data_IF_123868297325
#
_entry.id   IF_123868297325
#
_cell.length_a   1.000
_cell.length_b   1.000
_cell.length_c   1.000
_cell.angle_alpha   90.00
_cell.angle_beta   90.00
_cell.angle_gamma   90.00
#
_symmetry.space_group_name_H-M   'P 1'
#
loop_
_entity.id
_entity.type
_entity.pdbx_description
1 polymer ?
#
# COMPACT_ATOMS: atom_id res chain seq x y z
N UNK A 1 -21.58 -9.37 -73.10
CA UNK A 1 -20.69 -10.26 -71.64
C UNK A 1 -20.45 -8.34 -71.03
N UNK A 2 -20.83 -7.95 -70.25
CA UNK A 2 -20.62 -7.00 -68.64
C UNK A 2 -20.38 -5.79 -69.75
N UNK A 3 -21.65 -4.84 -69.40
CA UNK A 3 -21.92 -2.89 -69.11
C UNK A 3 -20.44 -2.69 -68.19
N UNK A 4 -19.74 -1.47 -68.54
CA UNK A 4 -19.27 -1.01 -68.06
C UNK A 4 -19.76 0.40 -67.43
N UNK A 5 -20.44 -0.03 -65.71
CA UNK A 5 -20.95 1.39 -65.55
C UNK A 5 -19.63 2.49 -64.75
N UNK A 6 -19.73 3.61 -65.39
CA UNK A 6 -18.58 4.41 -64.84
C UNK A 6 -19.38 4.85 -63.24
N UNK A 7 -18.43 4.60 -62.36
CA UNK A 7 -18.39 5.25 -61.06
C UNK A 7 -18.22 6.55 -60.86
N UNK A 8 -18.64 7.38 -60.78
CA UNK A 8 -18.29 8.87 -60.61
C UNK A 8 -17.85 8.74 -59.00
N UNK A 9 -16.82 8.81 -58.83
CA UNK A 9 -16.60 9.20 -57.09
C UNK A 9 -17.00 10.80 -56.95
N UNK A 10 -18.45 11.43 -55.86
CA UNK A 10 -17.48 12.45 -55.33
C UNK A 10 -16.73 12.85 -54.49
N UNK A 11 -15.35 13.40 -54.70
CA UNK A 11 -14.85 13.61 -53.69
C UNK A 11 -15.19 14.42 -52.75
N UNK A 12 -15.42 14.55 -51.64
CA UNK A 12 -15.99 14.99 -50.35
C UNK A 12 -14.69 15.75 -49.81
N UNK A 13 -14.19 17.10 -49.12
CA UNK A 13 -13.03 17.69 -48.60
C UNK A 13 -13.07 17.37 -47.10
N UNK A 14 -12.28 16.28 -46.68
CA UNK A 14 -11.69 15.60 -45.73
C UNK A 14 -11.59 16.66 -44.64
N UNK A 15 -10.63 17.76 -44.91
CA UNK A 15 -10.14 18.52 -43.83
C UNK A 15 -11.35 18.98 -43.33
N UNK A 16 -12.57 20.19 -43.74
CA UNK A 16 -13.04 20.19 -42.55
C UNK A 16 -13.88 19.48 -41.42
N UNK A 17 -13.98 18.03 -41.81
CA UNK A 17 -14.78 16.72 -40.99
C UNK A 17 -13.40 16.73 -39.86
N UNK A 18 -12.26 16.55 -40.51
CA UNK A 18 -11.19 16.55 -39.35
C UNK A 18 -11.08 17.53 -38.48
N UNK A 19 -11.27 18.47 -38.53
CA UNK A 19 -11.88 19.89 -37.93
C UNK A 19 -12.44 19.79 -36.63
N UNK A 20 -13.86 19.21 -37.09
CA UNK A 20 -14.90 19.36 -36.50
C UNK A 20 -14.75 17.88 -35.64
N UNK A 21 -14.54 16.76 -35.40
CA UNK A 21 -14.35 15.78 -34.90
C UNK A 21 -13.05 15.74 -33.77
N UNK A 22 -11.93 16.39 -34.28
CA UNK A 22 -10.74 17.23 -33.66
C UNK A 22 -11.90 18.39 -32.21
N UNK A 23 -12.33 19.05 -32.77
CA UNK A 23 -13.12 20.59 -31.87
C UNK A 23 -14.17 19.43 -30.96
N UNK A 24 -15.05 18.57 -31.51
CA UNK A 24 -15.78 17.72 -31.12
C UNK A 24 -15.36 16.92 -30.05
N UNK A 25 -14.05 16.20 -30.03
CA UNK A 25 -13.24 15.68 -29.09
C UNK A 25 -12.76 16.02 -27.44
N UNK A 26 -12.36 17.43 -28.08
CA UNK A 26 -11.38 18.30 -27.07
C UNK A 26 -12.71 18.83 -26.16
N UNK A 27 -13.84 19.28 -26.74
CA UNK A 27 -15.27 19.27 -25.79
C UNK A 27 -15.30 18.06 -24.96
N UNK A 28 -15.63 16.79 -25.54
CA UNK A 28 -15.69 15.49 -24.80
C UNK A 28 -14.72 15.07 -23.37
N UNK A 29 -13.55 15.91 -23.65
CA UNK A 29 -12.66 15.88 -22.52
C UNK A 29 -12.72 16.69 -21.11
N UNK A 30 -14.00 17.53 -21.37
CA UNK A 30 -14.39 18.30 -20.40
C UNK A 30 -14.32 17.90 -19.05
N UNK A 31 -13.77 17.75 -18.50
CA UNK A 31 -13.77 16.60 -16.85
C UNK A 31 -14.74 17.52 -16.17
N UNK A 32 -15.59 16.78 -15.36
CA UNK A 32 -16.14 17.49 -14.00
C UNK A 32 -15.27 17.79 -12.71
N UNK A 33 -14.41 18.93 -12.82
CA UNK A 33 -13.40 19.61 -11.78
C UNK A 33 -14.46 20.04 -10.72
N UNK A 34 -15.15 19.20 -9.75
CA UNK A 34 -15.16 19.86 -8.49
C UNK A 34 -14.27 20.53 -7.66
N UNK A 35 -13.82 21.88 -7.40
CA UNK A 35 -13.34 22.42 -6.40
C UNK A 35 -13.13 21.93 -4.67
N UNK A 36 -12.27 22.04 -4.52
CA UNK A 36 -11.78 21.97 -2.67
C UNK A 36 -12.76 22.16 -1.90
N UNK A 37 -13.30 23.81 -2.29
CA UNK A 37 -13.86 24.70 -1.26
C UNK A 37 -15.21 24.90 -1.24
N UNK A 38 -16.00 23.64 -2.78
CA UNK A 38 -17.09 23.03 -2.69
C UNK A 38 -17.68 21.84 -1.91
N UNK A 39 -16.31 20.94 -1.89
CA UNK A 39 -16.21 19.65 -1.62
C UNK A 39 -15.59 20.02 0.19
N UNK A 40 -15.05 20.43 0.43
CA UNK A 40 -14.42 20.40 1.79
C UNK A 40 -14.05 22.47 2.19
N UNK A 41 -15.37 22.94 2.39
CA UNK A 41 -15.76 24.37 2.90
C UNK A 41 -15.25 24.42 3.92
N UNK A 42 -13.87 25.16 3.93
CA UNK A 42 -13.29 25.48 5.66
C UNK A 42 -14.33 26.30 6.48
N UNK A 43 -14.69 25.70 7.68
CA UNK A 43 -15.83 26.31 8.77
C UNK A 43 -14.79 27.33 9.21
N UNK A 44 -15.86 28.85 10.01
CA UNK A 44 -15.54 29.50 10.23
C UNK A 44 -15.02 29.54 11.50
N UNK A 45 -14.97 28.05 11.88
CA UNK A 45 -14.46 27.77 13.74
C UNK A 45 -13.22 27.87 13.62
N UNK A 46 -12.46 28.04 14.64
CA UNK A 46 -11.14 27.59 14.98
C UNK A 46 -10.70 26.36 15.81
N UNK A 47 -10.13 25.92 15.54
CA UNK A 47 -10.02 23.96 15.89
C UNK A 47 -9.81 24.12 17.65
N UNK A 48 -9.76 25.32 17.94
CA UNK A 48 -10.42 25.54 19.63
C UNK A 48 -11.41 25.27 19.84
N UNK A 49 -12.21 26.06 19.00
CA UNK A 49 -13.37 26.73 19.44
C UNK A 49 -14.26 25.30 19.31
N UNK A 50 -13.90 24.20 18.54
CA UNK A 50 -14.55 23.12 18.25
C UNK A 50 -14.14 22.34 19.29
N UNK A 51 -13.02 21.91 20.04
CA UNK A 51 -12.99 21.51 21.38
C UNK A 51 -13.53 21.79 22.46
N UNK A 52 -13.82 23.31 22.76
CA UNK A 52 -14.61 23.53 23.62
C UNK A 52 -16.28 23.00 23.08
N UNK A 53 -16.59 22.71 22.68
CA UNK A 53 -18.03 21.83 22.28
C UNK A 53 -18.57 23.19 21.22
N UNK A 54 -18.26 24.07 21.39
CA UNK A 54 -19.00 25.52 20.34
C UNK A 54 -18.78 25.25 18.77
N UNK A 55 -19.05 23.97 18.65
CA UNK A 55 -19.28 23.85 17.03
C UNK A 55 -20.32 24.55 16.36
N UNK A 56 -20.21 25.06 14.82
CA UNK A 56 -21.46 25.75 14.09
C UNK A 56 -22.66 24.72 14.21
N UNK A 57 -23.77 24.88 13.71
CA UNK A 57 -25.03 24.29 14.18
C UNK A 57 -25.30 23.11 14.03
N UNK A 58 -26.08 22.09 14.95
CA UNK A 58 -26.75 20.91 14.12
C UNK A 58 -26.94 20.61 13.32
N UNK A 59 -27.09 21.04 12.08
CA UNK A 59 -27.65 20.89 10.88
C UNK A 59 -26.32 20.37 9.89
N UNK A 60 -24.92 20.96 10.22
CA UNK A 60 -23.54 20.95 9.49
C UNK A 60 -22.87 19.60 10.08
N UNK A 61 -23.23 18.88 11.51
CA UNK A 61 -22.62 18.07 11.88
C UNK A 61 -23.55 16.94 11.81
N UNK A 62 -25.37 16.78 11.25
CA UNK A 62 -26.18 16.05 11.24
C UNK A 62 -25.85 15.80 9.72
N UNK A 63 -25.42 16.51 8.57
CA UNK A 63 -25.78 16.67 7.48
C UNK A 63 -24.14 15.54 7.10
N UNK A 64 -23.24 16.25 7.79
CA UNK A 64 -21.65 15.07 7.87
C UNK A 64 -21.88 13.81 8.72
N UNK A 65 -22.71 13.38 9.39
CA UNK A 65 -23.00 12.11 9.63
C UNK A 65 -23.87 11.27 9.31
N UNK A 66 -24.93 11.84 8.14
CA UNK A 66 -25.85 11.03 7.48
C UNK A 66 -24.83 10.71 6.30
N UNK A 67 -24.11 11.64 5.63
CA UNK A 67 -22.84 10.85 4.91
C UNK A 67 -21.71 10.06 5.19
N UNK A 68 -21.92 9.62 6.38
CA UNK A 68 -21.37 8.78 7.01
C UNK A 68 -21.71 7.32 6.88
N UNK A 69 -23.20 8.02 7.51
CA UNK A 69 -24.08 6.74 7.94
C UNK A 69 -24.86 5.96 6.50
N UNK A 70 -24.51 6.82 5.38
CA UNK A 70 -25.34 6.35 3.90
C UNK A 70 -25.08 5.09 3.91
N UNK A 71 -25.70 4.02 2.97
CA UNK A 71 -25.61 2.69 2.88
C UNK A 71 -24.64 3.56 1.63
N UNK A 72 -23.39 1.97 1.32
CA UNK A 72 -22.84 2.07 0.74
C UNK A 72 -23.61 1.56 -0.65
N UNK A 73 -22.90 2.38 -1.97
CA UNK A 73 -23.84 1.85 -2.73
C UNK A 73 -23.12 0.60 -3.69
N UNK A 74 -23.44 -0.78 -4.64
CA UNK A 74 -23.66 -1.71 -5.16
C UNK A 74 -22.06 -1.46 -5.34
N UNK A 75 -21.34 -0.58 -5.92
CA UNK A 75 -20.00 -0.29 -6.04
C UNK A 75 -19.01 -0.05 -5.63
N UNK A 76 -19.36 0.49 -4.52
CA UNK A 76 -18.40 0.47 -3.30
C UNK A 76 -18.37 -0.69 -2.47
N UNK A 77 -19.69 -1.29 -1.93
CA UNK A 77 -19.22 -2.23 -1.27
C UNK A 77 -18.44 -3.23 -2.35
N UNK A 78 -18.33 -4.06 -3.56
CA UNK A 78 -17.59 -4.16 -4.44
C UNK A 78 -16.27 -4.00 -4.33
N UNK A 79 -16.22 -2.59 -3.90
CA UNK A 79 -14.38 -2.17 -3.84
C UNK A 79 -14.34 -2.34 -2.60
N UNK A 80 -14.94 -2.28 -1.78
CA UNK A 80 -14.69 -2.49 -0.18
C UNK A 80 -14.36 -4.06 0.30
N UNK A 81 -14.95 -5.07 0.03
CA UNK A 81 -14.68 -6.17 0.18
C UNK A 81 -12.94 -6.69 -1.05
N UNK A 82 -13.01 -5.86 -2.31
CA UNK A 82 -11.29 -5.74 -2.70
C UNK A 82 -10.41 -5.42 -2.04
N UNK A 83 -10.68 -4.78 -1.46
CA UNK A 83 -9.24 -3.57 -0.28
C UNK A 83 -9.69 -4.55 0.89
N UNK A 84 -10.22 -4.89 1.56
CA UNK A 84 -10.58 -5.81 3.31
C UNK A 84 -9.74 -7.32 2.80
N UNK A 85 -9.71 -7.58 1.63
CA UNK A 85 -9.11 -9.05 1.16
C UNK A 85 -7.82 -8.77 0.46
N UNK A 86 -7.17 -7.23 0.42
CA UNK A 86 -5.62 -6.53 -0.08
C UNK A 86 -4.83 -6.80 1.43
N UNK A 87 -5.71 -6.24 2.35
CA UNK A 87 -5.23 -6.05 3.69
C UNK A 87 -4.94 -6.86 5.12
N UNK A 88 -5.88 -8.24 4.65
CA UNK A 88 -5.97 -8.52 5.49
C UNK A 88 -5.47 -10.25 5.00
N UNK A 89 -4.54 -11.16 5.21
CA UNK A 89 -4.26 -12.01 5.04
C UNK A 89 -4.56 -13.10 3.67
N UNK A 90 -3.66 -12.33 2.99
CA UNK A 90 -3.85 -13.66 1.61
C UNK A 90 -2.51 -14.68 2.48
N UNK A 91 -2.89 -15.86 2.04
CA UNK A 91 -1.84 -16.84 2.86
C UNK A 91 -0.56 -16.95 2.32
N UNK A 92 -0.39 -16.13 1.40
CA UNK A 92 0.94 -15.80 0.80
C UNK A 92 1.81 -14.86 1.67
N UNK A 93 0.90 -13.67 2.07
CA UNK A 93 1.12 -13.14 3.36
C UNK A 93 1.78 -13.52 4.66
N UNK A 94 1.03 -14.68 5.05
CA UNK A 94 1.33 -15.31 6.41
C UNK A 94 2.43 -15.62 6.74
N UNK A 95 3.43 -16.43 5.83
CA UNK A 95 4.57 -16.70 5.68
C UNK A 95 5.96 -16.01 5.83
N UNK A 96 5.40 -14.29 5.78
CA UNK A 96 6.43 -13.46 5.23
C UNK A 96 6.94 -12.96 7.13
N UNK A 97 8.05 -13.44 7.56
CA UNK A 97 8.83 -12.96 8.89
C UNK A 97 8.98 -11.29 8.96
N UNK A 98 8.09 -10.20 9.42
CA UNK A 98 8.27 -9.06 9.14
C UNK A 98 9.70 -8.72 10.19
N UNK A 99 9.81 -9.27 10.60
CA UNK A 99 11.50 -9.34 11.57
C UNK A 99 12.12 -10.87 11.19
N UNK A 100 13.32 -10.10 10.67
CA UNK A 100 14.07 -11.68 10.18
C UNK A 100 14.88 -11.64 11.46
N UNK A 101 15.85 -12.62 11.23
CA UNK A 101 16.33 -12.79 12.73
C UNK A 101 18.27 -12.48 12.43
N UNK A 102 18.85 -11.90 13.53
CA UNK A 102 20.24 -11.67 13.26
C UNK A 102 20.96 -12.71 13.06
N UNK A 103 22.23 -13.02 12.14
CA UNK A 103 22.87 -13.75 12.08
C UNK A 103 23.48 -14.19 13.60
N UNK A 104 23.60 -15.45 14.11
CA UNK A 104 24.03 -16.15 15.45
C UNK A 104 25.50 -16.73 15.11
N UNK A 105 26.56 -16.60 14.93
CA UNK A 105 27.93 -17.10 14.63
C UNK A 105 27.75 -18.44 15.52
N UNK A 106 28.54 -19.74 15.39
CA UNK A 106 28.86 -20.35 16.16
C UNK A 106 30.89 -20.16 16.41
N UNK A 107 30.80 -20.49 17.65
CA UNK A 107 32.10 -19.84 18.22
C UNK A 107 32.87 -21.59 19.04
N UNK A 108 33.74 -21.75 18.30
CA UNK A 108 35.18 -22.75 19.17
C UNK A 108 36.26 -22.48 20.27
N UNK A 109 35.40 -23.07 20.84
CA UNK A 109 36.83 -22.76 22.44
C UNK A 109 37.68 -24.28 22.42
N UNK A 110 38.82 -24.16 22.59
CA UNK A 110 39.46 -25.18 22.97
C UNK A 110 39.71 -25.45 24.12
N UNK A 111 39.29 -26.35 25.50
CA UNK A 111 39.87 -26.40 26.04
C UNK A 111 40.90 -27.35 26.61
N UNK A 112 42.15 -26.46 27.34
CA UNK A 112 43.39 -27.33 27.39
C UNK A 112 43.31 -29.01 28.55
N UNK A 113 43.99 -29.94 27.93
CA UNK A 113 44.40 -30.92 28.92
C UNK A 113 44.08 -30.69 30.82
N UNK A 114 43.49 -30.74 31.51
CA UNK A 114 43.52 -30.05 32.57
C UNK A 114 43.11 -31.89 33.70
N UNK A 115 43.24 -31.99 35.16
CA UNK A 115 43.04 -32.20 36.22
C UNK A 115 42.03 -32.06 36.79
N UNK A 116 40.40 -32.15 36.97
CA UNK A 116 38.96 -32.77 37.15
C UNK A 116 39.02 -32.91 38.46
N UNK A 117 37.81 -32.56 39.08
CA UNK A 117 37.59 -33.40 40.91
C UNK A 117 39.14 -34.19 41.08
N UNK A 118 39.88 -33.32 41.72
CA UNK A 118 41.33 -34.05 42.30
C UNK A 118 42.37 -34.00 41.44
N UNK A 119 41.54 -35.55 40.76
CA UNK A 119 42.89 -36.39 40.21
C UNK A 119 42.59 -36.72 38.86
N UNK A 120 41.12 -36.64 38.26
CA UNK A 120 40.56 -37.52 37.35
C UNK A 120 41.02 -36.42 35.75
N UNK A 121 42.44 -37.18 34.87
CA UNK A 121 42.53 -36.63 33.59
C UNK A 121 41.86 -36.43 32.80
N UNK A 122 41.47 -34.69 32.48
CA UNK A 122 40.35 -34.48 31.43
C UNK A 122 41.47 -34.19 30.17
N UNK A 123 41.06 -34.88 28.81
CA UNK A 123 41.90 -34.75 27.58
C UNK A 123 41.46 -33.46 27.43
N UNK A 124 42.15 -33.03 26.03
CA UNK A 124 42.01 -31.89 25.66
C UNK A 124 40.88 -31.56 24.49
N UNK A 125 39.68 -31.16 24.38
CA UNK A 125 39.07 -30.96 23.09
C UNK A 125 38.33 -29.78 22.58
N UNK A 126 37.59 -29.57 21.50
CA UNK A 126 37.16 -28.07 21.24
C UNK A 126 35.71 -29.01 21.29
N UNK A 127 35.12 -27.95 21.84
CA UNK A 127 33.79 -27.42 22.11
C UNK A 127 32.91 -26.53 21.08
N UNK A 128 31.90 -26.20 20.54
CA UNK A 128 30.99 -25.31 20.11
C UNK A 128 30.14 -24.92 20.44
N UNK A 129 29.86 -22.91 20.85
CA UNK A 129 28.82 -22.79 21.62
C UNK A 129 28.21 -21.42 20.73
N UNK A 130 27.19 -21.05 20.94
CA UNK A 130 26.38 -19.55 20.38
C UNK A 130 27.23 -18.54 20.17
N UNK A 131 27.46 -17.36 19.52
CA UNK A 131 28.10 -16.10 20.34
C UNK A 131 27.36 -15.25 21.28
N UNK A 132 25.64 -15.42 20.94
CA UNK A 132 24.75 -15.02 21.33
C UNK A 132 23.35 -15.80 21.93
N UNK A 133 23.40 -16.18 23.04
CA UNK A 133 22.77 -16.52 24.29
C UNK A 133 21.20 -16.67 23.52
N UNK A 134 20.68 -16.06 22.93
CA UNK A 134 19.38 -16.16 22.47
C UNK A 134 19.45 -15.30 20.84
N UNK A 135 18.28 -15.49 20.12
CA UNK A 135 18.78 -14.82 18.73
C UNK A 135 17.99 -13.86 18.76
N UNK A 136 18.37 -12.87 17.75
CA UNK A 136 17.96 -11.35 17.77
C UNK A 136 17.20 -11.34 16.89
N UNK A 137 15.94 -10.17 16.40
CA UNK A 137 15.35 -9.35 15.70
C UNK A 137 15.97 -8.53 14.72
N UNK A 138 16.11 -8.75 13.77
CA UNK A 138 16.19 -7.18 12.84
C UNK A 138 15.31 -5.92 13.05
N UNK A 139 15.68 -5.04 13.28
CA UNK A 139 15.14 -4.02 13.60
C UNK A 139 15.07 -3.29 12.27
N UNK A 140 13.89 -2.17 11.48
CA UNK A 140 13.95 -2.30 10.13
C UNK A 140 14.87 -1.14 9.60
N UNK A 141 15.85 -1.61 8.39
CA UNK A 141 17.01 -0.68 8.19
C UNK A 141 18.33 -1.66 8.56
N UNK A 142 18.21 -2.54 9.22
CA UNK A 142 19.53 -3.57 9.81
C UNK A 142 19.62 -4.48 8.65
N UNK A 143 21.02 -5.19 8.82
CA UNK A 143 21.24 -5.56 7.96
C UNK A 143 21.48 -7.03 8.65
N UNK A 144 20.97 -8.07 7.44
CA UNK A 144 21.06 -9.34 8.12
C UNK A 144 22.06 -10.33 7.53
N UNK A 145 22.78 -10.06 6.61
CA UNK A 145 23.88 -10.55 6.12
C UNK A 145 24.92 -10.81 7.19
N UNK A 146 26.09 -11.94 7.75
CA UNK A 146 27.08 -12.39 7.78
C UNK A 146 27.74 -11.84 7.45
N UNK A 147 29.29 -10.97 7.97
CA UNK A 147 30.23 -10.91 6.97
C UNK A 147 31.14 -11.89 6.69
#
# INVERSE_FOLDING_TARGET
>A
MTDNQKITSRTVKITPVLFFIAGMFSVALGGCSSSKDELLPPGDSSMMELWQGNAPTSHAVVKGREAIRRSLSSQETLASGRIDESYSRTQENELSQIFPRLPNPDMVMYIFPHLANGNTPVPGYSTVFPFYAQTQYALPGERTEAL
#
